data_IF_234235235258
#
_entry.id   IF_234235235258
#
_cell.length_a   1.000
_cell.length_b   1.000
_cell.length_c   1.000
_cell.angle_alpha   90.00
_cell.angle_beta   90.00
_cell.angle_gamma   90.00
#
_symmetry.space_group_name_H-M   'P 1'
#
loop_
_entity.id
_entity.type
_entity.pdbx_description
1 polymer ?
#
# COMPACT_ATOMS: atom_id res chain seq x y z
N UNK A 1 12.03 -22.16 -15.71
CA UNK A 1 10.40 -21.53 -15.74
C UNK A 1 9.79 -21.67 -14.30
N UNK A 2 9.82 -22.74 -13.59
CA UNK A 2 8.81 -22.86 -12.26
C UNK A 2 9.55 -21.68 -11.08
N UNK A 3 10.30 -21.29 -11.11
CA UNK A 3 11.60 -20.25 -10.50
C UNK A 3 10.87 -18.80 -10.92
N UNK A 4 11.07 -18.72 -12.29
CA UNK A 4 10.57 -17.34 -12.31
C UNK A 4 9.27 -16.83 -12.65
N UNK A 5 8.35 -17.88 -12.15
CA UNK A 5 6.71 -18.37 -11.55
C UNK A 5 6.57 -17.57 -10.35
N UNK A 6 7.39 -18.47 -9.14
CA UNK A 6 7.62 -17.92 -7.78
C UNK A 6 8.26 -17.43 -7.88
N UNK A 7 9.23 -16.26 -7.81
CA UNK A 7 9.69 -14.73 -8.14
C UNK A 7 8.51 -14.01 -8.02
N UNK A 8 8.05 -13.90 -9.31
CA UNK A 8 6.79 -13.34 -9.51
C UNK A 8 5.46 -13.38 -8.55
N UNK A 9 5.70 -14.46 -7.95
CA UNK A 9 4.25 -14.59 -7.42
C UNK A 9 4.49 -13.86 -6.13
N UNK A 10 6.05 -13.77 -5.62
CA UNK A 10 6.48 -13.15 -4.11
C UNK A 10 6.65 -12.01 -4.73
N UNK A 11 6.70 -11.62 -5.75
CA UNK A 11 6.72 -9.99 -6.66
C UNK A 11 5.50 -9.39 -6.08
N UNK A 12 4.18 -10.00 -6.75
CA UNK A 12 3.12 -9.86 -6.39
C UNK A 12 2.20 -9.82 -5.36
N UNK A 13 2.50 -10.50 -4.31
CA UNK A 13 2.36 -10.66 -3.04
C UNK A 13 2.87 -9.12 -1.64
N UNK A 14 4.09 -9.28 -2.55
CA UNK A 14 4.55 -7.90 -1.64
C UNK A 14 4.45 -6.59 -1.98
N UNK A 15 3.70 -6.62 -3.03
CA UNK A 15 3.15 -5.35 -3.65
C UNK A 15 1.44 -5.32 -3.56
N UNK A 16 0.92 -6.52 -3.02
CA UNK A 16 -0.60 -6.39 -2.45
C UNK A 16 -0.29 -6.18 -1.36
N UNK A 17 0.56 -6.63 -0.32
CA UNK A 17 0.73 -6.33 0.71
C UNK A 17 1.47 -5.23 1.39
N UNK A 18 2.06 -4.57 0.44
CA UNK A 18 2.29 -2.97 0.50
C UNK A 18 1.02 -1.86 0.08
N UNK A 19 0.14 -2.39 -0.51
CA UNK A 19 -1.13 -1.53 -0.65
C UNK A 19 -2.00 -1.84 0.08
N UNK A 20 -1.90 -3.10 0.88
CA UNK A 20 -3.07 -3.45 1.86
C UNK A 20 -2.34 -2.21 3.16
N UNK A 21 -1.17 -2.35 3.71
CA UNK A 21 -0.89 -1.82 4.61
C UNK A 21 -0.58 -0.15 4.53
N UNK A 22 -0.32 0.16 2.89
CA UNK A 22 -0.44 1.77 2.71
C UNK A 22 -1.83 1.81 2.88
N UNK A 23 -3.25 1.31 2.88
CA UNK A 23 -4.37 1.52 2.85
C UNK A 23 -5.26 1.25 4.11
N UNK A 24 -4.60 0.41 4.68
CA UNK A 24 -4.74 0.63 6.30
C UNK A 24 -4.01 1.32 7.14
N UNK A 25 -2.93 2.14 6.82
CA UNK A 25 -2.44 3.26 7.67
C UNK A 25 -3.21 4.37 7.11
N UNK A 26 -3.60 4.55 6.12
CA UNK A 26 -4.14 5.50 5.20
C UNK A 26 -6.03 5.93 5.36
N UNK A 27 -6.30 4.59 5.93
CA UNK A 27 -7.50 4.16 6.58
C UNK A 27 -7.37 5.10 8.58
N UNK A 28 -6.66 4.23 9.17
CA UNK A 28 -6.68 5.14 10.46
C UNK A 28 -5.35 6.30 10.23
N UNK A 29 -5.29 7.16 9.39
CA UNK A 29 -5.20 8.15 9.76
C UNK A 29 -6.06 9.00 9.13
N UNK A 30 -6.85 8.57 7.91
CA UNK A 30 -8.32 9.28 7.65
C UNK A 30 -9.12 9.37 8.85
N UNK A 31 -9.26 8.11 9.33
CA UNK A 31 -10.38 7.98 10.89
C UNK A 31 -9.48 8.95 11.95
N UNK A 32 -8.51 8.93 12.35
CA UNK A 32 -7.83 10.11 12.80
C UNK A 32 -7.97 11.77 12.69
N UNK A 33 -7.92 11.71 11.70
CA UNK A 33 -8.07 13.50 11.42
C UNK A 33 -9.93 13.39 11.41
N UNK A 34 -10.60 12.88 11.64
CA UNK A 34 -11.51 13.07 11.97
C UNK A 34 -12.57 12.52 10.55
N UNK A 35 -12.10 11.95 9.29
CA UNK A 35 -12.70 11.83 8.14
C UNK A 35 -13.76 10.80 9.04
N UNK A 36 -14.10 10.35 9.16
CA UNK A 36 -15.49 8.97 9.78
C UNK A 36 -16.36 8.49 8.45
N UNK A 37 -15.88 7.63 7.66
CA UNK A 37 -16.21 6.85 6.44
C UNK A 37 -17.36 6.30 6.95
N UNK A 38 -18.18 6.14 8.06
CA UNK A 38 -19.06 5.33 9.02
C UNK A 38 -20.19 6.35 9.24
N UNK A 39 -19.95 7.60 9.11
CA UNK A 39 -20.83 8.99 9.71
C UNK A 39 -22.12 8.87 7.99
N UNK A 40 -23.40 8.67 8.75
CA UNK A 40 -24.60 8.39 8.07
C UNK A 40 -25.09 9.52 6.87
N UNK A 41 -25.28 9.45 5.88
CA UNK A 41 -24.83 9.68 4.84
C UNK A 41 -23.35 10.11 3.86
N UNK A 42 -23.80 9.97 2.44
CA UNK A 42 -22.76 10.76 1.50
C UNK A 42 -21.92 11.95 1.65
N UNK A 43 -21.57 12.19 3.09
CA UNK A 43 -20.92 13.24 3.61
C UNK A 43 -20.38 14.03 2.79
N UNK A 44 -19.24 14.63 2.89
CA UNK A 44 -17.51 14.92 2.09
C UNK A 44 -16.77 14.00 3.16
N UNK A 45 -17.13 13.88 4.31
CA UNK A 45 -16.32 13.32 4.83
C UNK A 45 -16.01 11.84 4.79
N UNK A 46 -16.82 11.38 4.23
CA UNK A 46 -16.96 9.64 3.77
C UNK A 46 -15.82 9.44 2.78
N UNK A 47 -15.87 10.58 1.71
CA UNK A 47 -15.68 10.96 0.31
C UNK A 47 -14.19 10.92 1.17
N UNK A 48 -13.74 12.06 1.79
CA UNK A 48 -12.47 12.23 2.15
C UNK A 48 -11.66 11.36 2.42
N UNK A 49 -12.74 10.38 3.44
CA UNK A 49 -12.10 8.96 3.77
C UNK A 49 -11.62 8.18 2.58
N UNK A 50 -12.69 7.72 2.05
CA UNK A 50 -12.28 6.85 0.76
C UNK A 50 -10.44 7.47 0.10
N UNK A 51 -11.17 8.72 -0.49
CA UNK A 51 -9.74 9.32 -1.15
C UNK A 51 -8.48 9.07 -0.31
N UNK A 52 -8.64 9.23 1.11
CA UNK A 52 -7.46 9.31 1.79
C UNK A 52 -7.14 7.34 2.11
N UNK A 53 -7.87 6.77 2.23
CA UNK A 53 -7.57 5.13 1.82
C UNK A 53 -6.93 4.94 0.53
N UNK A 54 -7.52 5.08 -0.15
CA UNK A 54 -7.07 5.04 -1.82
C UNK A 54 -5.52 5.72 -2.31
N UNK A 55 -5.51 6.89 -1.37
CA UNK A 55 -4.00 7.34 -1.65
C UNK A 55 -3.02 6.31 -0.49
N UNK A 56 -3.68 6.38 0.65
CA UNK A 56 -2.88 5.52 1.57
C UNK A 56 -2.30 4.35 0.90
N UNK A 57 -3.28 3.40 0.09
CA UNK A 57 -2.77 2.64 -0.83
C UNK A 57 -2.13 2.16 -1.28
N UNK A 58 -2.23 3.54 -2.60
CA UNK A 58 -1.12 3.95 -3.48
C UNK A 58 -0.09 4.14 -3.25
N UNK A 59 0.20 5.07 -2.30
CA UNK A 59 1.43 5.43 -1.58
C UNK A 59 1.89 4.27 -0.77
N UNK A 60 1.72 3.23 -0.31
CA UNK A 60 2.10 1.84 0.55
C UNK A 60 2.35 1.08 -0.72
N UNK A 61 1.99 1.23 -1.74
CA UNK A 61 2.23 0.63 -3.15
C UNK A 61 3.82 0.97 -3.60
N UNK A 62 4.30 2.14 -3.78
CA UNK A 62 4.87 2.84 -4.12
C UNK A 62 6.57 2.62 -3.08
N UNK A 63 6.05 2.61 -1.79
CA UNK A 63 7.15 2.76 -0.81
C UNK A 63 7.24 0.88 -0.66
N UNK A 64 6.57 0.39 -1.19
CA UNK A 64 7.15 -1.41 -0.91
C UNK A 64 7.60 -1.48 -2.15
N UNK A 65 7.25 -1.22 -3.07
CA UNK A 65 8.42 -1.23 -4.77
C UNK A 65 9.77 -0.53 -4.37
N UNK A 66 9.78 0.65 -4.13
CA UNK A 66 11.00 1.26 -3.45
C UNK A 66 11.40 0.67 -2.71
N UNK A 67 11.17 0.07 -1.68
CA UNK A 67 11.95 -0.78 -0.46
C UNK A 67 12.53 -1.97 -1.16
N UNK A 68 11.72 -2.67 -2.25
CA UNK A 68 12.39 -3.91 -2.98
C UNK A 68 13.41 -3.62 -3.91
N UNK A 69 13.21 -2.74 -4.75
CA UNK A 69 14.47 -2.17 -5.31
C UNK A 69 16.17 -1.84 -4.87
N UNK A 70 15.59 -1.07 -3.42
CA UNK A 70 16.69 -0.73 -2.69
C UNK A 70 17.57 -2.33 -1.98
N UNK A 71 16.46 -3.49 -1.80
CA UNK A 71 16.85 -4.62 -1.56
C UNK A 71 17.75 -5.44 -2.68
N UNK A 72 17.38 -5.65 -4.11
CA UNK A 72 17.94 -5.87 -5.14
C UNK A 72 19.13 -4.91 -5.37
N UNK A 73 19.39 -4.13 -5.15
CA UNK A 73 20.39 -2.62 -5.30
C UNK A 73 21.44 -3.55 -3.93
N UNK A 74 21.03 -3.76 -2.85
CA UNK A 74 22.19 -4.78 -1.97
C UNK A 74 22.70 -5.55 -2.65
N UNK A 75 21.97 -6.58 -2.50
CA UNK A 75 21.85 -8.16 -3.29
C UNK A 75 23.47 -7.67 -4.80
N UNK A 76 23.50 -7.03 -5.19
CA UNK A 76 24.03 -6.92 -6.22
C UNK A 76 25.22 -6.42 -6.02
N UNK A 77 25.63 -5.57 -4.40
CA UNK A 77 26.89 -5.51 -3.87
C UNK A 77 27.43 -6.34 -3.25
N UNK A 78 27.11 -7.60 -2.66
CA UNK A 78 27.54 -8.52 -2.13
C UNK A 78 27.44 -9.51 -3.30
N UNK A 79 27.50 -9.63 -4.18
CA UNK A 79 27.80 -10.27 -5.34
C UNK A 79 28.78 -10.38 -6.13
#
# INVERSE_FOLDING_TARGET
MVNDTRQLLIEGLSDAAGFIGGALIGFWLGRLLGFDIFTDGYGNRAIAGIVFVGVGGGLGLQVARRWRRAQEKKRSKDQ
#
